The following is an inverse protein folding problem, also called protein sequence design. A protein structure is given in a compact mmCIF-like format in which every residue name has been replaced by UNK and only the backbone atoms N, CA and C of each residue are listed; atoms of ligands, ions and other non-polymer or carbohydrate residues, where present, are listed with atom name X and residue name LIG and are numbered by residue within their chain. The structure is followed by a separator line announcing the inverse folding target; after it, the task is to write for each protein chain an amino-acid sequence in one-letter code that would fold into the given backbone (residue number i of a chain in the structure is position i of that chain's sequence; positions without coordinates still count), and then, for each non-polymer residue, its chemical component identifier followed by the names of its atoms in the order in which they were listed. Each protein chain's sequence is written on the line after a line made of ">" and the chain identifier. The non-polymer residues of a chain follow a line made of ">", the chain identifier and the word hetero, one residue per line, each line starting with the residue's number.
data_IF_180140898294
#
_entry.id   IF_180140898294
#
_cell.length_a   1.000
_cell.length_b   1.000
_cell.length_c   1.000
_cell.angle_alpha   90.00
_cell.angle_beta   90.00
_cell.angle_gamma   90.00
#
_symmetry.space_group_name_H-M   'P 1'
#
loop_
_entity.id
_entity.type
_entity.pdbx_description
1 polymer ?
#
# COMPACT_ATOMS: atom_id res chain seq x y z
N UNK A 1 8.15 -4.17 -11.00
CA UNK A 1 7.03 -3.38 -10.81
C UNK A 1 5.68 -3.54 -10.88
N UNK A 2 5.00 -3.12 -9.65
CA UNK A 2 3.50 -3.46 -9.08
C UNK A 2 2.91 -2.16 -9.41
N UNK A 3 1.86 -1.86 -9.81
CA UNK A 3 0.58 -0.55 -9.42
C UNK A 3 -0.61 -0.93 -8.69
N UNK A 4 -0.80 -0.18 -7.71
CA UNK A 4 -1.90 -0.42 -7.00
C UNK A 4 -2.58 0.87 -7.07
N UNK A 5 -3.53 1.19 -7.40
CA UNK A 5 -4.72 1.97 -7.17
C UNK A 5 -6.04 1.66 -6.76
N UNK A 6 -6.08 3.31 -6.24
CA UNK A 6 -7.63 3.43 -5.26
C UNK A 6 -7.98 4.37 -5.49
N UNK A 7 -9.51 4.68 -5.48
CA UNK A 7 -10.38 6.05 -5.17
C UNK A 7 -11.02 6.48 -3.89
N UNK A 8 -10.52 7.00 -3.33
CA UNK A 8 -11.03 7.92 -2.45
C UNK A 8 -12.40 8.48 -2.68
N UNK A 9 -13.19 8.32 -2.26
CA UNK A 9 -14.52 8.89 -2.06
C UNK A 9 -15.30 9.53 -1.39
N UNK A 10 -16.34 10.27 -1.26
CA UNK A 10 -17.21 11.00 -0.07
C UNK A 10 -16.83 12.75 -0.18
N UNK A 11 -16.87 13.58 1.04
CA UNK A 11 -17.08 14.57 0.80
C UNK A 11 -15.67 15.42 2.14
N UNK A 12 -14.80 14.02 2.49
CA UNK A 12 -13.83 14.55 3.20
C UNK A 12 -12.20 14.14 3.24
N UNK A 13 -11.59 14.41 3.60
CA UNK A 13 -9.89 13.86 3.33
C UNK A 13 -10.08 12.45 4.44
N UNK A 14 -9.36 11.51 4.22
CA UNK A 14 -8.78 10.57 4.76
C UNK A 14 -7.66 10.10 4.86
N UNK A 15 -7.19 9.62 6.14
CA UNK A 15 -6.18 9.11 6.49
C UNK A 15 -6.02 7.74 6.15
N UNK A 16 -4.71 7.39 4.95
CA UNK A 16 -4.62 6.21 4.37
C UNK A 16 -3.24 6.05 4.70
N UNK A 17 -3.22 4.66 5.17
CA UNK A 17 -1.49 4.38 5.05
C UNK A 17 -1.11 3.18 4.15
N UNK A 18 -0.16 3.27 2.85
CA UNK A 18 0.09 2.78 1.67
C UNK A 18 1.36 1.97 2.25
N UNK A 19 1.30 0.79 2.11
CA UNK A 19 2.86 -0.21 2.35
C UNK A 19 3.24 -0.89 1.01
N UNK A 20 4.50 -1.44 0.92
CA UNK A 20 5.08 -2.35 0.55
C UNK A 20 5.53 -3.44 1.53
N UNK A 21 5.63 -4.55 1.02
CA UNK A 21 6.48 -5.58 1.40
C UNK A 21 7.04 -6.28 1.10
N UNK A 22 7.95 -6.87 1.11
CA UNK A 22 9.10 -7.45 0.71
C UNK A 22 10.03 -8.86 1.20
N UNK A 23 11.02 -8.31 2.33
CA UNK A 23 11.51 -9.38 3.27
C UNK A 23 10.60 -9.80 4.22
N UNK A 24 9.23 -9.42 4.33
CA UNK A 24 8.33 -9.67 5.68
C UNK A 24 7.86 -11.19 4.59
N UNK A 25 7.60 -11.41 3.50
CA UNK A 25 7.04 -12.44 2.68
C UNK A 25 8.17 -13.33 2.77
N UNK A 26 9.36 -13.62 3.02
CA UNK A 26 10.60 -14.72 3.54
C UNK A 26 9.85 -15.49 4.50
N UNK A 27 8.98 -14.72 5.45
CA UNK A 27 8.73 -15.43 6.98
C UNK A 27 7.25 -16.39 6.13
N UNK A 28 6.97 -16.10 5.14
CA UNK A 28 5.42 -16.85 4.36
C UNK A 28 6.34 -17.69 3.57
N UNK A 29 7.30 -18.06 3.46
CA UNK A 29 8.27 -19.25 2.53
C UNK A 29 8.17 -18.17 1.10
N UNK A 30 7.71 -17.03 0.81
CA UNK A 30 7.19 -17.10 -0.69
C UNK A 30 8.88 -16.97 -1.17
N UNK A 31 9.23 -17.60 -2.46
CA UNK A 31 10.37 -17.18 -3.02
C UNK A 31 10.71 -15.84 -3.81
N UNK A 32 12.11 -15.60 -3.85
CA UNK A 32 12.35 -14.40 -4.81
C UNK A 32 11.44 -12.98 -4.23
N UNK A 33 11.40 -12.60 -2.99
CA UNK A 33 10.57 -11.59 -2.16
C UNK A 33 12.06 -10.32 -2.27
N UNK A 34 11.39 -9.08 -2.76
CA UNK A 34 12.13 -8.12 -3.07
C UNK A 34 12.48 -7.59 -1.85
N UNK A 35 13.82 -7.42 -2.05
CA UNK A 35 14.56 -7.03 -0.83
C UNK A 35 14.49 -6.04 -0.23
N UNK A 36 13.61 -5.08 -0.96
CA UNK A 36 13.98 -3.65 -0.50
C UNK A 36 12.95 -2.81 -1.39
N UNK A 37 11.50 -2.94 -1.12
CA UNK A 37 10.96 -2.54 -1.50
C UNK A 37 10.66 -1.21 -1.43
N UNK A 38 9.85 0.62 -2.62
CA UNK A 38 10.36 1.21 -2.43
C UNK A 38 8.57 2.03 -3.41
N UNK A 39 7.99 2.43 -2.62
CA UNK A 39 6.53 3.04 -2.67
C UNK A 39 6.73 4.95 -3.45
N UNK A 40 6.05 5.00 -4.66
CA UNK A 40 5.84 6.30 -4.76
C UNK A 40 3.98 6.23 -4.99
N UNK A 41 3.73 7.44 -4.20
CA UNK A 41 2.62 7.78 -4.15
C UNK A 41 1.76 8.91 -5.73
N UNK A 42 0.84 8.69 -5.92
CA UNK A 42 0.24 9.84 -7.03
C UNK A 42 -1.72 10.33 -6.81
N UNK A 43 -1.82 11.38 -6.78
CA UNK A 43 -3.09 11.50 -6.94
C UNK A 43 -3.02 11.80 -8.88
N UNK A 44 -4.06 11.01 -9.58
CA UNK A 44 -3.89 11.12 -11.08
C UNK A 44 -2.26 10.98 -11.59
N UNK A 45 -1.89 12.55 -12.04
CA UNK A 45 -0.25 12.66 -12.55
C UNK A 45 0.48 13.32 -11.66
N UNK A 46 -0.13 13.96 -10.23
CA UNK A 46 0.64 14.74 -9.00
C UNK A 46 1.09 13.92 -8.13
N UNK A 47 2.74 14.28 -8.03
CA UNK A 47 3.76 13.57 -7.13
C UNK A 47 3.00 13.34 -5.18
N UNK A 48 2.88 12.39 -4.91
CA UNK A 48 2.23 12.63 -3.11
C UNK A 48 3.14 12.68 -2.55
N UNK A 49 4.13 11.59 -2.63
CA UNK A 49 5.07 11.17 -1.69
C UNK A 49 5.68 9.86 -1.85
N UNK A 50 7.04 9.63 -1.22
CA UNK A 50 7.93 8.60 -1.80
C UNK A 50 8.65 8.03 -0.22
N UNK A 51 8.39 6.81 -0.53
CA UNK A 51 9.03 6.29 1.10
C UNK A 51 9.90 4.32 0.40
N UNK A 52 11.05 4.89 0.62
CA UNK A 52 11.14 3.38 0.74
C UNK A 52 11.80 2.75 2.15
N UNK A 53 12.43 2.94 3.00
CA UNK A 53 12.07 2.60 4.59
C UNK A 53 10.97 3.26 5.18
N UNK A 54 10.36 2.82 5.90
CA UNK A 54 9.31 3.28 6.73
C UNK A 54 9.91 3.97 8.18
N UNK A 55 10.97 3.18 8.41
CA UNK A 55 11.59 3.99 10.21
C UNK A 55 12.52 5.23 9.63
N UNK A 56 12.45 5.70 8.39
CA UNK A 56 13.30 6.73 8.01
C UNK A 56 12.17 7.62 7.71
N UNK A 57 11.04 8.00 7.79
CA UNK A 57 10.05 8.55 7.65
C UNK A 57 9.98 9.75 8.92
N UNK A 58 9.41 11.13 8.82
CA UNK A 58 9.41 11.93 9.91
C UNK A 58 8.23 11.35 10.94
N UNK A 59 6.79 10.99 10.08
CA UNK A 59 6.20 10.66 10.92
C UNK A 59 5.92 8.94 11.17
N UNK A 60 7.25 8.48 11.17
CA UNK A 60 7.22 6.77 11.72
C UNK A 60 6.49 6.26 12.87
N UNK A 61 6.68 7.25 13.86
CA UNK A 61 6.04 7.26 15.00
C UNK A 61 4.34 7.02 15.10
N UNK A 62 3.81 7.48 14.12
CA UNK A 62 2.39 7.94 13.59
C UNK A 62 1.65 5.78 12.82
N UNK A 63 3.15 5.89 12.06
CA UNK A 63 3.02 4.93 11.77
C UNK A 63 3.02 3.55 12.01
N UNK A 64 3.91 3.19 12.56
CA UNK A 64 3.53 2.58 14.54
C UNK A 64 2.71 2.60 15.22
N UNK A 65 2.25 3.43 15.53
CA UNK A 65 1.02 3.68 16.29
C UNK A 65 -0.26 3.49 15.87
N UNK A 66 -0.27 3.21 14.33
CA UNK A 66 -1.32 2.75 13.23
C UNK A 66 -1.41 1.48 13.42
N UNK A 67 -0.68 0.43 13.67
CA UNK A 67 -0.96 -1.07 13.97
C UNK A 67 -0.56 -1.94 12.78
N UNK A 68 -0.26 -0.88 11.76
CA UNK A 68 0.24 -1.35 10.28
C UNK A 68 1.57 -0.90 10.22
N UNK A 69 2.24 -0.81 10.84
CA UNK A 69 3.63 -0.68 9.94
C UNK A 69 4.28 -1.96 9.82
N UNK A 70 5.26 -1.78 8.87
CA UNK A 70 5.86 -3.21 7.87
C UNK A 70 6.94 -3.76 9.01
N UNK A 71 7.08 -5.03 9.18
CA UNK A 71 7.51 -5.62 10.07
C UNK A 71 9.12 -5.69 10.05
N UNK A 72 9.68 -5.10 8.56
CA UNK A 72 11.19 -5.10 8.48
C UNK A 72 11.40 -3.61 8.11
N UNK A 73 12.55 -3.07 8.39
CA UNK A 73 12.75 -1.79 8.54
C UNK A 73 13.46 -1.26 7.44
N UNK A 74 13.49 -2.50 5.92
CA UNK A 74 13.78 -2.12 4.48
C UNK A 74 12.19 -1.85 4.18
N UNK A 75 11.58 -1.86 4.82
CA UNK A 75 10.02 -2.34 3.68
C UNK A 75 9.42 -0.47 3.73
N UNK A 76 9.10 -0.14 2.75
CA UNK A 76 8.07 1.14 2.51
C UNK A 76 6.71 1.10 3.42
N UNK A 77 6.41 2.58 3.79
CA UNK A 77 5.36 3.10 3.70
C UNK A 77 5.07 4.74 4.01
N UNK A 78 3.75 4.98 3.37
CA UNK A 78 3.35 5.97 3.43
C UNK A 78 2.13 6.20 3.81
N UNK A 79 2.06 7.09 5.40
CA UNK A 79 1.29 7.87 5.36
C UNK A 79 0.46 9.19 5.46
N UNK A 80 -0.38 9.33 4.98
CA UNK A 80 -0.88 10.44 4.31
C UNK A 80 -2.34 10.58 4.59
N UNK A 81 -2.77 11.90 4.72
CA UNK A 81 -4.23 12.54 4.63
C UNK A 81 -4.47 12.71 3.52
N UNK A 82 -5.41 11.95 2.72
CA UNK A 82 -5.51 12.22 1.29
C UNK A 82 -7.08 12.65 0.72
N UNK A 83 -7.49 14.00 0.45
CA UNK A 83 -8.46 14.70 -0.46
C UNK A 83 -9.36 13.31 -0.83
N UNK A 84 -10.82 13.60 -1.50
CA UNK A 84 -11.59 12.14 -2.67
C UNK A 84 -10.62 12.54 -3.75
N UNK A 85 -10.53 11.36 -4.75
CA UNK A 85 -9.70 11.50 -5.32
C UNK A 85 -9.10 10.23 -6.42
N UNK A 86 -8.75 10.34 -7.17
CA UNK A 86 -8.07 9.17 -7.74
C UNK A 86 -6.73 8.51 -7.43
N UNK A 87 -6.01 7.89 -7.24
CA UNK A 87 -4.61 7.70 -6.34
C UNK A 87 -3.72 6.29 -7.31
N UNK A 88 -2.68 6.35 -7.32
CA UNK A 88 -1.71 5.31 -7.76
C UNK A 88 -0.68 5.03 -7.03
N UNK A 89 -0.58 3.89 -6.22
CA UNK A 89 0.42 3.25 -5.97
C UNK A 89 1.72 2.66 -6.68
N UNK A 90 2.88 2.95 -6.73
CA UNK A 90 3.74 2.71 -7.71
C UNK A 90 4.79 1.81 -7.31
N UNK A 91 5.01 0.84 -7.30
CA UNK A 91 5.78 -0.41 -6.04
C UNK A 91 7.07 -1.17 -7.36
N UNK A 92 8.42 -0.61 -6.95
CA UNK A 92 9.48 -1.08 -6.78
C UNK A 92 10.80 -1.43 -6.67
N UNK A 93 11.89 -1.84 -6.82
CA UNK A 93 12.97 -2.23 -6.08
C UNK A 93 13.55 -1.19 -5.75
N UNK A 94 14.56 -0.87 -4.64
CA UNK A 94 15.40 0.15 -4.78
C UNK A 94 16.29 -0.25 -6.09
N UNK A 95 17.27 1.01 -6.53
CA UNK A 95 18.03 0.84 -7.80
C UNK A 95 17.46 -0.22 -8.99
N UNK A 96 16.33 -0.20 -8.83
CA UNK A 96 15.76 -1.09 -10.26
C UNK A 96 15.86 -2.69 -10.20
N UNK A 97 16.17 -2.88 -8.88
CA UNK A 97 15.64 -4.15 -8.09
C UNK A 97 14.87 -5.41 -8.29
N UNK A 98 14.25 -6.51 -8.98
CA UNK A 98 12.92 -7.15 -9.03
C UNK A 98 12.80 -8.51 -8.35
N UNK A 99 11.30 -8.56 -8.01
CA UNK A 99 11.05 -9.82 -6.89
C UNK A 99 9.66 -9.49 -6.56
N UNK A 100 9.17 -10.51 -5.87
CA UNK A 100 7.78 -10.30 -5.48
C UNK A 100 7.82 -9.39 -4.54
N UNK A 101 6.36 -8.86 -4.17
CA UNK A 101 6.20 -7.57 -3.31
C UNK A 101 4.74 -7.88 -3.50
N UNK A 102 4.19 -6.99 -2.00
CA UNK A 102 3.29 -6.91 -1.55
C UNK A 102 2.68 -5.82 -1.43
N UNK A 103 1.60 -5.36 -2.22
CA UNK A 103 0.98 -3.45 -1.46
C UNK A 103 -0.26 -3.74 -1.11
N UNK A 104 -0.29 -3.15 0.22
CA UNK A 104 -1.31 -2.94 0.97
C UNK A 104 -1.88 -1.12 1.05
N UNK A 105 -2.89 -1.08 1.03
CA UNK A 105 -3.65 0.08 1.70
C UNK A 105 -4.96 -0.20 2.67
N UNK A 106 -4.24 0.74 3.99
CA UNK A 106 -5.37 0.71 4.98
C UNK A 106 -5.84 2.02 5.46
N UNK A 107 -7.51 2.04 5.35
CA UNK A 107 -8.18 3.30 5.71
C UNK A 107 -7.78 2.83 7.43
N UNK A 108 -7.35 4.36 7.81
CA UNK A 108 -7.17 4.23 9.68
C UNK A 108 -8.14 5.13 10.00
N UNK A 109 -9.04 5.64 9.36
CA UNK A 109 -10.25 6.36 9.99
C UNK A 109 -11.90 5.72 9.32
N UNK A 110 -11.83 5.30 10.13
CA UNK A 110 -13.44 4.40 10.22
C UNK A 110 -15.16 5.38 10.34
N UNK A 111 -14.56 6.69 10.80
CA UNK A 111 -15.27 7.33 11.31
C UNK A 111 -15.99 8.92 10.25
N UNK A 112 -14.91 8.89 9.81
CA UNK A 112 -14.72 9.88 8.28
C UNK A 112 -16.07 9.43 7.46
N UNK A 113 -17.01 10.01 6.01
CA UNK A 113 -18.07 10.09 5.29
C UNK A 113 -17.31 9.35 4.51
N UNK A 114 -16.01 9.52 3.98
CA UNK A 114 -15.03 8.78 2.87
C UNK A 114 -14.53 7.62 3.21
N UNK A 115 -14.72 7.09 2.06
CA UNK A 115 -14.52 5.56 2.42
C UNK A 115 -13.42 5.69 0.49
N UNK A 116 -12.78 4.12 0.73
CA UNK A 116 -12.21 3.67 0.04
C UNK A 116 -13.13 2.66 -1.40
N UNK A 117 -13.36 3.34 -2.70
CA UNK A 117 -14.42 3.10 -3.38
C UNK A 117 -14.17 1.70 -4.13
N UNK A 118 -12.82 1.76 -4.56
CA UNK A 118 -12.18 0.35 -5.19
C UNK A 118 -10.85 0.19 -4.96
N UNK A 119 -10.23 -0.56 -5.67
CA UNK A 119 -9.16 -1.83 -5.40
C UNK A 119 -9.06 -2.15 -6.95
N UNK A 120 -7.95 -1.55 -7.63
CA UNK A 120 -6.67 -2.12 -8.64
C UNK A 120 -5.51 -2.30 -8.49
N UNK A 121 -4.97 -3.82 -8.93
CA UNK A 121 -3.48 -3.95 -9.53
C UNK A 121 -3.36 -4.28 -10.82
N UNK A 122 -2.36 -3.71 -11.18
CA UNK A 122 -1.59 -3.67 -12.71
C UNK A 122 -0.06 -4.27 -12.08
N UNK A 123 0.42 -5.46 -12.42
CA UNK A 123 1.94 -6.20 -12.45
C UNK A 123 1.82 -7.42 -13.41
N UNK A 124 3.04 -7.94 -13.88
CA UNK A 124 3.57 -8.91 -14.08
C UNK A 124 2.44 -10.12 -13.61
N UNK A 125 1.53 -11.31 -14.54
CA UNK A 125 1.11 -11.86 -14.60
C UNK A 125 1.80 -13.48 -14.82
N UNK A 126 2.29 -13.84 -14.32
CA UNK A 126 3.19 -15.12 -14.26
C UNK A 126 2.64 -16.48 -13.58
N UNK A 127 3.51 -17.90 -13.71
CA UNK A 127 3.05 -19.23 -12.89
C UNK A 127 3.48 -19.11 -11.31
N UNK A 128 3.26 -20.29 -11.08
CA UNK A 128 3.66 -20.35 -9.70
C UNK A 128 3.37 -19.23 -8.47
N UNK A 129 4.37 -19.24 -8.10
CA UNK A 129 4.55 -18.07 -6.93
C UNK A 129 4.35 -16.40 -6.77
N UNK A 130 4.44 -16.14 -7.95
CA UNK A 130 4.93 -14.78 -9.14
C UNK A 130 3.49 -14.82 -10.10
N UNK A 131 2.20 -15.38 -9.46
CA UNK A 131 0.68 -15.20 -9.92
C UNK A 131 0.89 -13.47 -9.29
N UNK A 132 -0.28 -12.69 -9.82
CA UNK A 132 -1.11 -11.44 -9.31
C UNK A 132 -2.08 -12.11 -8.69
N UNK A 133 -1.82 -11.54 -7.33
CA UNK A 133 -2.92 -11.67 -6.35
C UNK A 133 -3.79 -10.38 -6.38
N UNK A 134 -4.72 -10.60 -5.79
CA UNK A 134 -5.69 -9.37 -5.81
C UNK A 134 -6.58 -9.69 -4.13
N UNK A 135 -6.12 -9.47 -2.84
CA UNK A 135 -7.05 -9.39 -1.67
C UNK A 135 -7.59 -8.11 -1.22
N UNK A 136 -8.80 -8.23 -0.53
CA UNK A 136 -9.25 -7.65 -0.22
C UNK A 136 -9.99 -8.22 1.67
N UNK A 137 -9.92 -7.05 2.45
CA UNK A 137 -10.20 -7.43 3.70
C UNK A 137 -10.90 -6.43 4.28
N UNK A 138 -12.59 -6.75 4.59
CA UNK A 138 -13.61 -6.13 4.95
C UNK A 138 -13.49 -6.19 7.07
N UNK A 139 -13.36 -5.02 7.15
CA UNK A 139 -13.36 -4.84 8.80
C UNK A 139 -14.20 -3.89 9.24
N UNK A 140 -14.68 -3.79 10.60
CA UNK A 140 -16.12 -3.28 10.98
C UNK A 140 -17.22 -3.49 11.27
N UNK A 141 -18.30 -2.94 11.75
CA UNK A 141 -19.90 -3.42 12.27
C UNK A 141 -20.92 -3.37 11.29
N UNK A 142 -20.71 -2.41 10.58
CA UNK A 142 -21.51 -2.82 9.33
C UNK A 142 -20.85 -3.39 7.74
N UNK A 143 -21.85 -4.08 6.93
CA UNK A 143 -21.78 -4.76 5.86
C UNK A 143 -20.71 -3.55 4.83
N UNK A 144 -19.61 -3.33 4.34
CA UNK A 144 -19.58 -2.44 2.68
C UNK A 144 -19.87 -2.93 1.81
N UNK A 145 -19.65 -2.54 0.64
CA UNK A 145 -20.20 -3.27 -1.01
C UNK A 145 -18.72 -2.90 -1.16
N UNK A 146 -18.33 -3.97 -1.78
CA UNK A 146 -16.93 -3.65 -2.34
C UNK A 146 -17.27 -4.33 -3.66
N UNK A 147 -17.00 -2.61 -5.17
CA UNK A 147 -17.06 -3.04 -6.37
C UNK A 147 -16.11 -3.78 -7.19
#
# INVERSE_FOLDING_TARGET
>A
MLIGGFVVTGSGPKKVLVRALGPTLTRFQVPGALANPQVELFQEQTFRGFNDDWRNASNSAEILASGFAPPDDAESAILMTLDPGNYTAIVRGVAGTTGVALVEGYDLDSSEPSKLFNISTRGFVQTGDKVLIAGVVVNGPDNQIVL
#
